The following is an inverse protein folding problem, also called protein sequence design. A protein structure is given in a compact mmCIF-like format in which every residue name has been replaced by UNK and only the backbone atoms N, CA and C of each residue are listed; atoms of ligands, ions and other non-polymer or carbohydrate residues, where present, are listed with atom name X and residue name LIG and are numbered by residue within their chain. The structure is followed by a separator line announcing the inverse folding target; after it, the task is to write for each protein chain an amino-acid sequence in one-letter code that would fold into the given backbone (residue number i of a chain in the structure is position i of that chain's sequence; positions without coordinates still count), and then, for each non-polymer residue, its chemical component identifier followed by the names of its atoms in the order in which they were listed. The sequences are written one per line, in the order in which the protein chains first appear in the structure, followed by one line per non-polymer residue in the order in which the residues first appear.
data_IF_108044334000
#
_entry.id   IF_108044334000
#
_cell.length_a   1.000
_cell.length_b   1.000
_cell.length_c   1.000
_cell.angle_alpha   90.00
_cell.angle_beta   90.00
_cell.angle_gamma   90.00
#
_symmetry.space_group_name_H-M   'P 1'
#
loop_
_entity.id
_entity.type
_entity.pdbx_description
1 polymer ?
#
# COMPACT_ATOMS: atom_id res chain seq x y z
N UNK A 1 8.21 0.17 11.66
CA UNK A 1 8.57 -0.51 10.28
C UNK A 1 9.48 0.33 9.88
N UNK A 2 10.40 0.18 10.78
CA UNK A 2 11.59 1.17 10.76
C UNK A 2 12.37 0.82 9.30
N UNK A 3 12.80 -0.33 9.13
CA UNK A 3 13.67 -0.67 7.84
C UNK A 3 12.81 -0.31 6.76
N UNK A 4 11.70 -0.51 6.50
CA UNK A 4 11.04 0.16 5.39
C UNK A 4 10.78 1.70 5.42
N UNK A 5 10.80 2.32 5.98
CA UNK A 5 11.28 3.71 6.08
C UNK A 5 12.60 4.00 5.34
N UNK A 6 12.95 3.27 5.39
CA UNK A 6 14.58 3.29 4.82
C UNK A 6 15.21 2.92 3.71
N UNK A 7 13.83 2.08 2.65
CA UNK A 7 13.80 1.37 1.66
C UNK A 7 13.55 2.18 0.77
N UNK A 8 14.09 1.91 -0.62
CA UNK A 8 13.82 3.48 -1.88
C UNK A 8 12.63 3.29 -2.23
N UNK A 9 11.81 1.95 -2.21
CA UNK A 9 10.93 1.37 -2.72
C UNK A 9 10.06 0.04 -1.84
N UNK A 10 8.74 0.35 -1.53
CA UNK A 10 8.24 -0.62 -0.80
C UNK A 10 6.98 -1.21 -2.21
N UNK A 11 6.73 -2.18 -1.61
CA UNK A 11 5.46 -3.07 -2.14
C UNK A 11 4.43 -3.49 -0.93
N UNK A 12 3.19 -3.36 -0.58
CA UNK A 12 2.39 -3.24 0.00
C UNK A 12 1.33 -4.16 -0.57
N UNK A 13 1.11 -5.26 -0.16
CA UNK A 13 0.24 -6.36 -0.34
C UNK A 13 -0.97 -7.27 0.52
N UNK A 14 -1.82 -7.23 0.18
CA UNK A 14 -2.78 -7.85 0.80
C UNK A 14 -3.74 -9.34 -0.09
N UNK A 15 -3.72 -10.38 1.01
CA UNK A 15 -4.09 -11.46 0.10
C UNK A 15 -3.95 -11.96 -1.37
N UNK A 16 -3.07 -11.56 -1.59
CA UNK A 16 -1.80 -12.12 -3.00
C UNK A 16 -2.04 -10.85 -4.03
N UNK A 17 -2.68 -9.50 -3.34
CA UNK A 17 -2.70 -8.29 -4.44
C UNK A 17 -2.26 -7.16 -4.26
N UNK A 18 -1.14 -6.90 -4.79
CA UNK A 18 -1.10 -5.14 -4.90
C UNK A 18 -2.15 -4.35 -4.24
N UNK A 19 -1.53 -3.56 -3.13
CA UNK A 19 -2.49 -2.35 -2.96
C UNK A 19 -1.77 -1.44 -2.97
N UNK A 20 -0.43 -1.27 -3.57
CA UNK A 20 0.15 0.03 -3.71
C UNK A 20 1.70 -0.54 -4.21
N UNK A 21 2.74 0.09 -4.85
CA UNK A 21 3.94 0.17 -5.42
C UNK A 21 4.70 1.28 -5.34
N UNK A 22 5.38 1.93 -4.25
CA UNK A 22 5.80 2.93 -4.45
C UNK A 22 7.37 3.59 -2.90
N UNK A 23 7.60 4.67 -3.13
CA UNK A 23 8.83 5.28 -2.33
C UNK A 23 8.26 5.20 -0.79
N UNK A 24 8.68 5.13 0.04
CA UNK A 24 8.35 5.41 1.47
C UNK A 24 7.47 6.66 1.65
N UNK A 25 8.21 7.84 0.87
CA UNK A 25 7.75 9.55 1.13
C UNK A 25 6.32 9.61 0.05
N UNK A 26 6.56 8.98 -0.86
CA UNK A 26 4.67 8.75 -1.96
C UNK A 26 3.65 8.34 -1.17
N UNK A 27 3.95 6.77 -0.50
CA UNK A 27 3.08 6.49 0.14
C UNK A 27 2.38 6.94 1.33
N UNK A 28 3.40 7.64 2.05
CA UNK A 28 2.68 8.54 3.45
C UNK A 28 2.21 9.78 2.69
N UNK A 29 2.79 10.62 1.54
CA UNK A 29 1.89 11.45 0.77
C UNK A 29 0.34 11.30 0.68
N UNK A 30 0.46 9.81 0.18
CA UNK A 30 -0.66 9.80 -0.78
C UNK A 30 -1.48 9.23 0.00
N UNK A 31 -1.34 8.67 1.23
CA UNK A 31 -2.48 8.11 2.45
C UNK A 31 -2.84 9.59 3.60
N UNK A 32 -1.92 10.48 3.43
CA UNK A 32 -1.51 11.17 4.27
C UNK A 32 -1.45 10.89 5.84
N UNK A 33 -0.47 10.13 6.12
CA UNK A 33 -0.01 9.47 7.12
C UNK A 33 1.05 9.70 8.02
N UNK A 34 1.80 9.78 8.21
CA UNK A 34 2.96 9.64 9.82
C UNK A 34 3.65 9.34 9.25
N UNK A 35 3.60 7.51 9.03
CA UNK A 35 4.43 6.35 8.72
C UNK A 35 4.06 5.68 7.54
N UNK A 36 4.61 4.65 7.39
CA UNK A 36 4.73 3.66 6.15
C UNK A 36 3.41 2.94 6.91
N UNK A 37 3.90 2.34 8.35
CA UNK A 37 2.77 1.35 8.82
C UNK A 37 1.22 1.69 9.27
N UNK A 38 1.41 3.44 8.72
CA UNK A 38 -0.51 3.58 9.08
C UNK A 38 -0.55 4.44 7.55
N UNK A 39 -0.11 4.25 6.81
CA UNK A 39 -0.25 4.33 5.33
C UNK A 39 -0.99 2.60 5.03
N UNK A 40 0.09 1.45 5.40
CA UNK A 40 -0.55 0.36 4.81
C UNK A 40 -1.78 0.23 5.67
N UNK A 41 -1.79 0.26 6.72
CA UNK A 41 -3.00 0.41 7.57
C UNK A 41 -4.43 0.74 6.49
N UNK A 42 -4.18 2.06 6.60
CA UNK A 42 -5.09 3.28 5.37
C UNK A 42 -5.27 2.04 4.42
N UNK A 43 -4.58 2.00 3.30
CA UNK A 43 -4.71 1.38 2.13
C UNK A 43 -5.23 -0.15 2.19
N UNK A 44 -5.05 -0.79 3.32
CA UNK A 44 -5.96 -2.21 3.97
C UNK A 44 -7.34 -2.20 3.81
N UNK A 45 -7.64 -0.57 5.04
CA UNK A 45 -9.34 -0.18 4.94
C UNK A 45 -9.91 0.13 3.81
N UNK A 46 -9.13 1.11 2.81
CA UNK A 46 -10.05 1.16 1.90
C UNK A 46 -9.76 0.58 0.66
N UNK A 47 -8.89 -1.16 0.61
CA UNK A 47 -9.36 -2.23 0.05
C UNK A 47 -10.51 -2.99 0.66
N UNK A 48 -10.31 -2.87 1.49
CA UNK A 48 -11.64 -3.41 2.09
C UNK A 48 -12.85 -2.60 1.81
N UNK A 49 -13.05 -1.53 2.20
CA UNK A 49 -14.06 -1.14 1.80
C UNK A 49 -14.66 -1.14 0.22
N UNK A 50 -13.86 -0.92 -0.73
CA UNK A 50 -13.77 -0.75 -2.12
C UNK A 50 -14.55 -2.43 -2.71
N UNK A 51 -14.66 -3.44 -1.90
CA UNK A 51 -15.38 -4.52 -2.46
C UNK A 51 -14.45 -4.95 -3.56
N UNK A 52 -13.81 -6.15 -3.15
CA UNK A 52 -12.59 -6.54 -4.13
C UNK A 52 -12.83 -7.42 -5.23
N UNK A 53 -12.79 -6.49 -6.83
CA UNK A 53 -12.80 -6.82 -7.74
C UNK A 53 -11.60 -7.22 -8.42
N UNK A 54 -11.38 -8.88 -8.81
CA UNK A 54 -9.97 -9.26 -9.14
C UNK A 54 -9.88 -8.81 -10.09
N UNK A 55 -9.23 -7.82 -10.90
CA UNK A 55 -9.03 -7.22 -12.30
C UNK A 55 -8.00 -8.47 -12.22
N UNK A 56 -8.18 -9.46 -13.58
CA UNK A 56 -7.25 -10.48 -14.03
C UNK A 56 -6.21 -9.40 -15.09
N UNK A 57 -5.31 -9.97 -14.92
CA UNK A 57 -4.04 -9.22 -15.58
C UNK A 57 -4.64 -9.22 -17.32
N UNK A 58 -4.73 -8.97 -18.31
CA UNK A 58 -4.98 -9.27 -19.33
C UNK A 58 -3.93 -9.67 -19.96
N UNK A 59 -4.10 -10.66 -21.12
CA UNK A 59 -3.16 -11.12 -21.41
C UNK A 59 -2.17 -10.49 -22.74
#
# INVERSE_FOLDING_TARGET
MDEAERCHRLLLMREGRILAEDTPGALRTRTGTGTVEEAFLHLVAEAASRGTHPEEPTP
#
